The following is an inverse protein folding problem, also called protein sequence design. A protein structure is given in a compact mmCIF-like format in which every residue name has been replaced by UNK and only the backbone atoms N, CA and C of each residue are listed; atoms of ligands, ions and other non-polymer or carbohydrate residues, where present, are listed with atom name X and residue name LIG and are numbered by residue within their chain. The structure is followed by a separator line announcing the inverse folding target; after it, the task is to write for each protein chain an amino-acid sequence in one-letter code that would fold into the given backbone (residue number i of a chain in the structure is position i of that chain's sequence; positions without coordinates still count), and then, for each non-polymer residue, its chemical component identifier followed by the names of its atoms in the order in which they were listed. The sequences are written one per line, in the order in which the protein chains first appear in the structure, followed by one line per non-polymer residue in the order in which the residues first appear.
data_IF_238496670647
#
_entry.id   IF_238496670647
#
_cell.length_a   1.000
_cell.length_b   1.000
_cell.length_c   1.000
_cell.angle_alpha   90.00
_cell.angle_beta   90.00
_cell.angle_gamma   90.00
#
_symmetry.space_group_name_H-M   'P 1'
#
loop_
_entity.id
_entity.type
_entity.pdbx_description
1 polymer ?
#
# COMPACT_ATOMS: atom_id res chain seq x y z
N UNK A 1 -10.75 -39.32 35.36
CA UNK A 1 -11.17 -38.98 33.82
C UNK A 1 -11.54 -37.76 33.98
N UNK A 2 -10.82 -36.47 34.18
CA UNK A 2 -11.18 -34.98 34.16
C UNK A 2 -10.85 -34.22 33.43
N UNK A 3 -12.11 -33.43 33.25
CA UNK A 3 -11.60 -32.47 31.99
C UNK A 3 -10.69 -32.03 31.24
N UNK A 4 -9.11 -32.12 32.31
CA UNK A 4 -8.95 -31.59 31.91
C UNK A 4 -7.98 -31.87 31.18
N UNK A 5 -8.29 -33.42 30.33
CA UNK A 5 -7.35 -34.03 29.25
C UNK A 5 -7.80 -33.94 27.91
N UNK A 6 -8.88 -33.20 27.96
CA UNK A 6 -9.95 -33.14 26.56
C UNK A 6 -9.29 -31.60 25.85
N UNK A 7 -8.64 -30.54 26.35
CA UNK A 7 -8.30 -29.72 25.96
C UNK A 7 -6.81 -29.55 25.52
N UNK A 8 -5.91 -30.42 25.94
CA UNK A 8 -4.47 -30.43 25.08
C UNK A 8 -4.15 -31.10 24.00
N UNK A 9 -5.57 -31.84 23.65
CA UNK A 9 -5.51 -32.75 22.15
C UNK A 9 -5.75 -31.92 21.06
N UNK A 10 -6.02 -30.84 21.00
CA UNK A 10 -6.45 -29.31 19.82
C UNK A 10 -5.35 -28.64 19.57
N UNK A 11 -4.19 -28.43 20.05
CA UNK A 11 -3.19 -27.20 19.99
C UNK A 11 -2.36 -28.09 19.36
N UNK A 12 -1.81 -28.89 18.14
CA UNK A 12 -1.07 -29.02 17.05
C UNK A 12 -1.43 -28.64 16.21
N UNK A 13 -1.99 -27.74 15.62
CA UNK A 13 -1.99 -27.12 14.45
C UNK A 13 -0.67 -26.37 14.25
N UNK A 14 0.30 -26.62 13.72
CA UNK A 14 1.75 -26.41 13.75
C UNK A 14 1.11 -24.89 12.68
N UNK A 15 1.54 -23.88 13.21
CA UNK A 15 1.42 -22.57 13.01
C UNK A 15 3.11 -22.64 12.88
N UNK A 16 3.47 -22.83 11.48
CA UNK A 16 4.87 -22.59 11.09
C UNK A 16 5.30 -21.30 11.24
N UNK A 17 5.49 -20.51 12.37
CA UNK A 17 6.25 -19.57 12.78
C UNK A 17 7.33 -19.07 11.35
N UNK A 18 6.87 -18.86 10.32
CA UNK A 18 7.92 -18.40 9.13
C UNK A 18 8.77 -17.31 9.66
N UNK A 19 10.04 -17.55 9.98
CA UNK A 19 11.04 -16.67 10.48
C UNK A 19 10.85 -15.66 9.35
N UNK A 20 10.51 -14.47 9.87
CA UNK A 20 10.74 -13.27 8.75
C UNK A 20 12.13 -12.62 8.32
N UNK A 21 12.76 -12.79 9.06
CA UNK A 21 14.34 -12.90 8.86
C UNK A 21 14.75 -12.59 7.86
N UNK A 22 14.52 -14.26 7.04
CA UNK A 22 15.39 -14.92 6.30
C UNK A 22 14.92 -15.16 4.71
N UNK A 23 13.44 -14.10 4.47
CA UNK A 23 12.72 -14.26 2.93
C UNK A 23 12.79 -12.77 2.24
N UNK A 24 12.65 -12.95 0.96
CA UNK A 24 12.49 -11.82 0.49
C UNK A 24 11.08 -11.32 0.38
N UNK A 25 11.63 -9.39 0.76
CA UNK A 25 9.92 -8.80 0.72
C UNK A 25 9.66 -9.51 -0.46
N UNK A 26 7.88 -9.53 -0.40
CA UNK A 26 6.96 -9.84 -1.32
C UNK A 26 6.22 -8.02 -1.58
N UNK A 27 6.38 -8.14 -2.78
CA UNK A 27 6.19 -6.80 -3.39
C UNK A 27 4.93 -7.19 -3.99
N UNK A 28 3.80 -6.85 -3.59
CA UNK A 28 2.28 -6.97 -4.27
C UNK A 28 2.17 -5.50 -5.79
N UNK A 29 2.28 -5.44 -6.80
CA UNK A 29 2.16 -4.14 -7.88
C UNK A 29 1.31 -4.67 -8.54
N UNK A 30 0.14 -3.89 -8.36
CA UNK A 30 -1.03 -3.60 -9.04
C UNK A 30 -0.88 -2.96 -10.33
N UNK A 31 -1.32 -3.23 -11.67
CA UNK A 31 -1.24 -2.61 -12.94
C UNK A 31 -1.35 -1.42 -13.34
N UNK A 32 -2.10 -0.85 -12.42
CA UNK A 32 -3.41 0.49 -12.36
C UNK A 32 -4.04 0.98 -13.69
N UNK A 33 -3.82 1.28 -14.41
CA UNK A 33 -5.11 1.65 -15.62
C UNK A 33 -4.68 0.70 -17.15
N UNK A 34 -5.22 -0.26 -17.37
CA UNK A 34 -4.61 -1.20 -18.70
C UNK A 34 -4.70 -0.47 -19.66
N UNK A 35 -4.92 0.95 -19.89
CA UNK A 35 -4.78 1.57 -21.52
C UNK A 35 -3.52 2.61 -21.01
N UNK A 36 -2.80 2.74 -19.58
CA UNK A 36 -1.81 3.76 -19.28
C UNK A 36 -0.75 3.34 -19.44
N UNK A 37 0.30 3.27 -18.51
CA UNK A 37 1.52 3.26 -18.90
C UNK A 37 2.20 2.35 -17.28
N UNK A 38 1.23 1.45 -17.16
CA UNK A 38 1.52 0.88 -15.78
C UNK A 38 2.14 -0.17 -16.02
N UNK A 39 1.98 -1.04 -16.81
CA UNK A 39 3.03 -2.22 -17.68
C UNK A 39 4.15 -2.09 -17.94
N UNK A 40 4.34 -0.49 -18.65
CA UNK A 40 5.59 -0.32 -19.30
C UNK A 40 6.40 0.13 -17.92
N UNK A 41 5.99 0.45 -17.08
CA UNK A 41 6.45 1.02 -15.85
C UNK A 41 7.07 -0.49 -15.31
N UNK A 42 6.75 -1.58 -15.07
CA UNK A 42 7.11 -2.68 -14.20
C UNK A 42 7.80 -3.03 -14.95
N UNK A 43 7.51 -3.05 -16.46
CA UNK A 43 8.21 -4.31 -17.66
C UNK A 43 9.88 -3.29 -17.38
N UNK A 44 10.03 -1.78 -16.96
CA UNK A 44 11.16 -0.81 -17.15
C UNK A 44 11.42 -1.41 -16.24
N UNK A 45 11.41 -1.46 -14.58
CA UNK A 45 11.46 -1.73 -13.22
C UNK A 45 12.10 -2.77 -13.26
N UNK A 46 11.89 -3.85 -13.77
CA UNK A 46 12.53 -5.57 -13.29
C UNK A 46 12.90 -6.14 -14.79
N UNK A 47 13.82 -5.13 -15.94
CA UNK A 47 14.60 -5.66 -16.28
C UNK A 47 15.88 -5.43 -16.47
N UNK A 48 15.69 -4.85 -15.18
CA UNK A 48 17.69 -4.84 -14.48
C UNK A 48 17.15 -6.41 -13.34
N UNK A 49 18.11 -7.17 -13.66
CA UNK A 49 18.18 -8.91 -12.98
C UNK A 49 18.20 -8.17 -11.50
N UNK A 50 19.00 -7.01 -10.57
CA UNK A 50 18.94 -6.67 -9.45
C UNK A 50 17.88 -6.44 -8.75
N UNK A 51 16.94 -5.85 -9.20
CA UNK A 51 15.36 -5.51 -8.90
C UNK A 51 14.60 -7.00 -8.10
N UNK A 52 15.74 -8.49 -8.32
CA UNK A 52 14.72 -9.16 -8.32
C UNK A 52 15.89 -9.91 -7.22
N UNK A 53 16.78 -9.52 -7.10
CA UNK A 53 17.70 -9.59 -5.81
C UNK A 53 17.34 -9.25 -4.24
N UNK A 54 16.86 -7.89 -4.77
CA UNK A 54 16.14 -7.11 -3.10
C UNK A 54 14.76 -7.46 -2.90
N UNK A 55 13.93 -8.09 -4.04
CA UNK A 55 12.36 -8.32 -3.54
C UNK A 55 11.83 -9.07 -4.87
N UNK A 56 10.44 -10.24 -3.89
CA UNK A 56 9.73 -10.62 -4.85
C UNK A 56 8.37 -10.09 -4.98
N UNK A 57 8.54 -9.20 -6.52
CA UNK A 57 7.56 -8.91 -6.82
C UNK A 57 5.76 -10.01 -7.43
N UNK A 58 5.25 -9.69 -7.17
CA UNK A 58 4.13 -10.71 -7.17
C UNK A 58 2.95 -9.30 -8.44
N UNK A 59 2.72 -9.48 -9.52
CA UNK A 59 2.18 -8.23 -10.42
C UNK A 59 0.81 -8.83 -10.56
N UNK A 60 -0.66 -7.85 -9.94
CA UNK A 60 -1.69 -8.05 -10.19
C UNK A 60 -2.23 -7.69 -11.37
N UNK A 61 -2.66 -8.37 -12.24
CA UNK A 61 -3.08 -8.03 -13.25
C UNK A 61 -3.41 -9.08 -14.98
N UNK A 62 -3.39 -9.18 -15.76
CA UNK A 62 -3.11 -9.73 -16.87
C UNK A 62 -2.35 -10.03 -17.66
N UNK A 63 -2.13 -11.40 -17.88
CA UNK A 63 -1.33 -12.12 -18.51
C UNK A 63 -1.29 -11.59 -20.19
N UNK A 64 -2.50 -11.56 -20.63
CA UNK A 64 -2.72 -11.05 -22.48
C UNK A 64 -2.64 -9.71 -22.26
N UNK A 65 -2.98 -8.83 -21.18
CA UNK A 65 -2.95 -7.10 -21.48
C UNK A 65 -1.55 -7.28 -21.33
N UNK A 66 -0.32 -7.98 -20.20
CA UNK A 66 1.08 -7.85 -20.03
C UNK A 66 1.31 -7.94 -21.33
N UNK A 67 1.10 -8.79 -21.88
CA UNK A 67 1.70 -9.43 -23.23
C UNK A 67 1.15 -8.52 -24.77
N UNK A 68 0.52 -7.74 -24.49
CA UNK A 68 0.09 -6.83 -25.60
C UNK A 68 0.35 -5.68 -25.36
N UNK A 69 1.10 -4.98 -24.27
CA UNK A 69 2.12 -3.70 -23.69
C UNK A 69 3.34 -4.00 -23.95
N UNK A 70 4.14 -5.72 -23.61
CA UNK A 70 5.35 -5.73 -24.26
C UNK A 70 5.35 -6.00 -25.71
N UNK A 71 4.66 -6.39 -26.03
CA UNK A 71 4.74 -6.34 -27.58
C UNK A 71 4.34 -5.52 -28.52
N UNK A 72 3.76 -3.95 -28.32
CA UNK A 72 3.57 -2.82 -28.41
C UNK A 72 4.62 -1.97 -28.02
N UNK A 73 5.66 -2.29 -27.22
CA UNK A 73 6.45 -1.38 -26.85
C UNK A 73 7.90 -2.13 -26.87
N UNK A 74 8.11 -3.28 -27.62
CA UNK A 74 9.20 -4.10 -28.42
C UNK A 74 9.84 -4.34 -26.79
N UNK A 75 9.21 -4.74 -25.45
CA UNK A 75 10.31 -5.09 -24.34
C UNK A 75 10.54 -6.01 -24.34
N UNK A 76 11.62 -6.98 -23.82
CA UNK A 76 12.06 -8.14 -23.80
C UNK A 76 11.70 -8.70 -22.47
N UNK A 77 10.50 -8.67 -21.72
CA UNK A 77 10.30 -9.05 -20.53
C UNK A 77 9.43 -10.22 -20.27
N UNK A 78 10.09 -11.05 -19.25
CA UNK A 78 9.60 -12.45 -18.64
C UNK A 78 8.60 -12.43 -17.55
N UNK A 79 7.81 -13.64 -17.47
CA UNK A 79 6.91 -13.31 -16.17
C UNK A 79 6.41 -15.12 -15.90
N UNK A 80 6.18 -15.26 -15.51
CA UNK A 80 5.81 -16.52 -14.74
C UNK A 80 4.31 -16.28 -14.71
N UNK A 81 3.27 -17.29 -14.67
CA UNK A 81 1.70 -16.75 -14.38
C UNK A 81 1.73 -18.15 -13.20
N UNK A 82 1.39 -17.34 -11.87
CA UNK A 82 0.80 -17.95 -10.87
C UNK A 82 -0.62 -17.66 -10.64
N UNK A 83 -1.12 -18.26 -9.92
CA UNK A 83 -2.86 -18.31 -9.54
C UNK A 83 -3.49 -18.27 -8.52
N UNK A 84 -2.58 -18.08 -7.25
CA UNK A 84 -2.35 -17.51 -6.15
C UNK A 84 -0.65 -16.52 -5.85
N UNK A 85 -1.37 -16.07 -4.39
CA UNK A 85 0.05 -14.72 -4.25
C UNK A 85 1.40 -15.93 -3.33
N UNK A 86 0.94 -16.93 -3.18
CA UNK A 86 1.81 -17.98 -2.23
C UNK A 86 2.00 -18.62 -3.21
N UNK A 87 2.08 -18.96 -4.26
CA UNK A 87 2.61 -19.98 -5.72
C UNK A 87 3.76 -18.55 -5.92
N UNK A 88 4.23 -17.66 -5.79
CA UNK A 88 5.47 -16.58 -6.13
C UNK A 88 6.41 -17.36 -5.81
N UNK A 89 7.17 -17.07 -6.67
CA UNK A 89 9.04 -17.58 -6.43
C UNK A 89 9.76 -16.75 -6.63
N UNK A 90 10.78 -16.61 -5.87
CA UNK A 90 11.77 -15.56 -5.82
C UNK A 90 12.79 -15.81 -7.02
N UNK A 91 13.73 -14.45 -7.26
CA UNK A 91 13.94 -14.72 -8.44
C UNK A 91 13.16 -14.45 -9.92
N UNK A 92 11.97 -14.33 -10.20
CA UNK A 92 11.15 -14.19 -10.70
C UNK A 92 10.18 -13.09 -11.02
N UNK A 93 9.41 -12.65 -11.79
CA UNK A 93 8.70 -11.44 -12.04
C UNK A 93 7.53 -12.32 -11.83
N UNK A 94 6.77 -12.34 -11.13
CA UNK A 94 5.46 -13.45 -10.75
C UNK A 94 4.38 -12.59 -10.98
N UNK A 95 3.24 -13.30 -12.32
CA UNK A 95 1.89 -12.75 -12.53
C UNK A 95 1.02 -13.47 -11.86
N UNK A 96 -0.04 -12.60 -11.43
CA UNK A 96 -1.40 -13.18 -10.95
C UNK A 96 -2.49 -12.51 -11.84
N UNK A 97 -3.05 -13.81 -12.25
CA UNK A 97 -3.90 -13.85 -13.20
C UNK A 97 -5.39 -13.36 -12.25
N UNK A 98 -5.92 -11.66 -12.33
CA UNK A 98 -6.91 -11.08 -11.02
C UNK A 98 -8.29 -10.55 -12.41
N UNK A 99 -8.18 -10.71 -13.51
CA UNK A 99 -9.00 -10.15 -14.50
C UNK A 99 -9.64 -11.31 -15.45
N UNK A 100 -10.54 -11.65 -14.89
CA UNK A 100 -11.61 -12.23 -16.06
C UNK A 100 -11.70 -11.68 -17.17
N UNK A 101 -11.73 -12.82 -18.83
CA UNK A 101 -12.49 -11.77 -19.59
C UNK A 101 -11.38 -10.93 -20.28
N UNK A 102 -11.92 -10.87 -21.68
CA UNK A 102 -10.86 -9.63 -22.17
C UNK A 102 -11.61 -8.33 -22.08
N UNK A 103 -10.43 -7.92 -21.89
CA UNK A 103 -10.26 -6.44 -21.58
C UNK A 103 -9.31 -5.71 -23.08
N UNK A 104 -10.16 -4.83 -23.71
CA UNK A 104 -9.71 -3.73 -24.99
C UNK A 104 -9.00 -2.92 -24.40
N UNK A 105 -7.37 -2.66 -24.82
CA UNK A 105 -6.78 -1.76 -24.74
C UNK A 105 -6.68 -1.13 -25.60
N UNK A 106 -7.22 0.38 -25.12
CA UNK A 106 -7.20 1.77 -25.71
C UNK A 106 -6.12 2.44 -25.54
N UNK A 107 -4.70 2.39 -25.54
CA UNK A 107 -3.82 2.91 -24.74
C UNK A 107 -4.10 4.57 -25.15
N UNK A 108 -3.69 5.53 -23.97
CA UNK A 108 -3.88 6.28 -23.82
C UNK A 108 -5.08 7.21 -23.52
N UNK A 109 -6.40 6.37 -23.63
CA UNK A 109 -7.84 6.55 -23.32
C UNK A 109 -8.36 5.98 -22.10
N UNK A 110 -8.44 6.87 -21.25
CA UNK A 110 -8.80 6.20 -19.76
C UNK A 110 -10.60 5.61 -20.36
N UNK A 111 -10.86 4.65 -19.97
CA UNK A 111 -12.28 3.87 -20.60
C UNK A 111 -12.56 3.58 -18.83
N UNK A 112 -14.08 2.85 -18.88
CA UNK A 112 -14.59 2.53 -17.63
C UNK A 112 -13.94 0.73 -17.72
N UNK A 113 -13.65 0.54 -18.36
CA UNK A 113 -13.44 -1.11 -18.70
C UNK A 113 -12.17 -1.33 -18.19
N UNK A 114 -11.40 -0.09 -18.36
CA UNK A 114 -10.01 -0.14 -18.41
C UNK A 114 -9.66 0.07 -16.74
N UNK A 115 -10.75 0.85 -15.58
CA UNK A 115 -10.79 1.02 -14.53
C UNK A 115 -11.33 0.24 -13.53
N UNK A 116 -12.23 -0.06 -13.86
CA UNK A 116 -12.80 -1.40 -13.82
C UNK A 116 -11.50 -2.79 -13.17
N UNK A 117 -10.88 -2.41 -14.10
CA UNK A 117 -9.58 -3.53 -14.32
C UNK A 117 -8.65 -3.15 -12.99
N UNK A 118 -8.67 -1.69 -13.19
CA UNK A 118 -7.18 -1.53 -12.14
C UNK A 118 -8.41 -1.88 -10.44
N UNK A 119 -9.76 -1.68 -10.73
CA UNK A 119 -10.04 -1.77 -9.15
C UNK A 119 -10.10 -3.47 -8.76
N UNK A 120 -10.39 -4.43 -9.95
CA UNK A 120 -10.35 -5.52 -9.52
C UNK A 120 -9.12 -6.18 -9.15
N UNK A 121 -8.07 -5.35 -10.08
CA UNK A 121 -6.49 -5.52 -9.57
C UNK A 121 -5.91 -5.10 -8.42
N UNK A 122 -6.91 -4.38 -7.55
CA UNK A 122 -6.56 -3.59 -6.23
C UNK A 122 -7.61 -4.71 -4.76
N UNK A 123 -8.54 -4.96 -5.65
CA UNK A 123 -9.20 -5.63 -4.68
C UNK A 123 -8.95 -6.82 -3.99
N UNK A 124 -8.16 -7.49 -5.65
CA UNK A 124 -7.35 -8.29 -5.02
C UNK A 124 -6.49 -8.81 -4.44
N UNK A 125 -5.39 -7.98 -4.83
CA UNK A 125 -4.09 -7.24 -3.50
C UNK A 125 -4.67 -6.90 -1.97
N UNK A 126 -5.28 -6.39 -1.83
CA UNK A 126 -6.20 -5.80 -0.91
C UNK A 126 -6.60 -7.21 0.03
N UNK A 127 -6.79 -8.32 -0.87
CA UNK A 127 -7.67 -9.39 0.10
C UNK A 127 -6.25 -10.09 0.19
N UNK A 128 -5.90 -10.41 -0.34
CA UNK A 128 -4.54 -11.17 -0.39
C UNK A 128 -3.11 -10.33 0.94
N UNK A 129 -3.71 -8.77 1.01
CA UNK A 129 -3.22 -8.50 2.21
C UNK A 129 -3.08 -8.75 3.23
N UNK A 130 -4.81 -8.65 3.81
CA UNK A 130 -5.51 -9.18 4.79
C UNK A 130 -4.95 -10.55 5.04
N UNK A 131 -4.66 -11.57 4.50
CA UNK A 131 -4.32 -13.07 4.36
C UNK A 131 -2.55 -12.84 4.66
N UNK A 132 -1.91 -11.64 4.75
CA UNK A 132 -0.80 -11.54 4.46
C UNK A 132 0.16 -12.48 3.66
N UNK A 133 -0.02 -12.28 2.18
CA UNK A 133 0.82 -13.01 1.47
C UNK A 133 1.69 -12.44 0.70
N UNK A 134 1.46 -11.11 1.13
CA UNK A 134 2.99 -9.43 0.62
C UNK A 134 2.78 -9.12 2.05
N UNK A 135 4.51 -7.99 1.86
CA UNK A 135 4.76 -6.97 2.63
C UNK A 135 4.32 -5.56 2.44
N UNK A 136 4.43 -5.32 0.69
CA UNK A 136 4.51 -4.37 0.36
C UNK A 136 3.35 -4.29 -0.67
N UNK A 137 2.61 -2.99 -1.06
CA UNK A 137 1.68 -2.68 -1.96
C UNK A 137 1.95 -1.29 -2.46
N UNK A 138 2.42 -1.41 -3.72
CA UNK A 138 3.10 -0.38 -4.94
C UNK A 138 1.82 -0.71 -6.28
N UNK A 139 0.77 0.95 -6.32
CA UNK A 139 -0.06 0.93 -7.35
C UNK A 139 0.62 1.40 -8.46
N UNK A 140 0.36 1.30 -9.66
CA UNK A 140 0.57 2.00 -11.05
C UNK A 140 0.02 2.73 -10.94
N UNK A 141 -0.14 3.74 -11.39
CA UNK A 141 -0.85 4.97 -12.34
C UNK A 141 -2.48 4.71 -13.19
N UNK A 142 -3.10 4.91 -11.83
CA UNK A 142 -4.53 5.05 -12.64
C UNK A 142 -5.60 6.19 -12.51
N UNK A 143 -6.52 5.89 -13.53
CA UNK A 143 -7.74 7.23 -13.53
C UNK A 143 -8.48 7.12 -13.16
N UNK A 144 -8.73 7.57 -11.63
CA UNK A 144 -9.44 7.92 -10.29
C UNK A 144 -10.87 8.04 -10.98
N UNK A 145 -11.44 8.54 -11.89
CA UNK A 145 -12.71 8.63 -12.42
C UNK A 145 -13.06 7.61 -13.17
N UNK A 146 -12.31 6.50 -13.57
CA UNK A 146 -13.30 5.62 -14.40
C UNK A 146 -12.95 3.98 -13.31
N UNK A 147 -12.62 4.34 -12.14
CA UNK A 147 -12.20 3.59 -10.54
C UNK A 147 -13.43 3.26 -9.87
N UNK A 148 -14.73 3.46 -10.66
CA UNK A 148 -15.61 4.06 -9.65
C UNK A 148 -17.13 2.96 -10.07
N UNK A 149 -17.18 1.58 -9.25
CA UNK A 149 -18.29 0.58 -8.68
C UNK A 149 -19.31 1.35 -8.53
N UNK A 150 -20.48 0.59 -8.93
CA UNK A 150 -21.73 0.85 -8.82
C UNK A 150 -21.91 1.71 -7.50
N UNK A 151 -21.94 1.20 -6.11
CA UNK A 151 -21.69 1.36 -4.74
C UNK A 151 -20.55 2.13 -3.95
N UNK A 152 -19.43 2.15 -5.46
CA UNK A 152 -18.29 2.83 -4.11
C UNK A 152 -17.55 4.24 -5.54
N UNK A 153 -17.11 5.29 -4.77
CA UNK A 153 -17.04 6.46 -5.47
C UNK A 153 -15.22 6.05 -4.86
N UNK A 154 -14.32 6.33 -5.76
CA UNK A 154 -12.97 5.99 -5.63
C UNK A 154 -12.66 7.34 -4.94
N UNK A 155 -11.85 7.38 -3.93
CA UNK A 155 -11.28 8.25 -3.24
C UNK A 155 -9.96 8.85 -3.11
N UNK A 156 -8.91 7.68 -3.51
CA UNK A 156 -7.40 7.75 -3.38
C UNK A 156 -7.16 6.26 -2.78
N UNK A 157 -6.43 6.15 -2.67
CA UNK A 157 -5.74 4.59 -2.17
C UNK A 157 -5.79 4.53 -0.80
N UNK A 158 -5.26 5.87 -0.14
CA UNK A 158 -5.03 5.74 1.49
C UNK A 158 -6.69 4.94 1.80
N UNK A 159 -8.00 5.92 1.39
CA UNK A 159 -9.11 5.87 1.89
C UNK A 159 -9.54 4.12 1.28
N UNK A 160 -9.11 4.16 0.29
CA UNK A 160 -9.41 2.72 0.09
C UNK A 160 -8.98 1.27 0.67
N UNK A 161 -7.76 1.64 1.11
CA UNK A 161 -7.16 0.77 1.71
C UNK A 161 -7.67 0.83 3.04
N UNK A 162 -8.00 2.05 3.89
CA UNK A 162 -8.52 2.03 5.21
C UNK A 162 -9.57 1.21 4.93
N UNK A 163 -11.07 1.86 4.26
CA UNK A 163 -12.55 0.74 4.15
C UNK A 163 -11.85 -0.44 3.59
N UNK A 164 -10.73 -0.58 2.84
CA UNK A 164 -10.64 -2.50 2.47
C UNK A 164 -10.14 -3.30 3.54
N UNK A 165 -9.01 -3.01 4.84
CA UNK A 165 -9.06 -3.34 6.26
C UNK A 165 -9.80 -3.51 7.04
N UNK A 166 -10.53 -2.52 7.24
CA UNK A 166 -11.68 -2.52 7.94
C UNK A 166 -11.39 -2.24 9.41
N UNK A 167 -11.79 -2.23 10.15
CA UNK A 167 -11.99 -2.07 12.19
C UNK A 167 -11.25 -0.96 12.34
N UNK A 168 -11.83 -0.01 11.69
CA UNK A 168 -11.10 1.29 12.34
C UNK A 168 -9.85 1.72 11.31
N UNK A 169 -9.08 1.11 10.60
CA UNK A 169 -7.92 1.21 10.16
C UNK A 169 -7.75 2.85 9.75
N UNK A 170 -6.58 3.57 10.03
CA UNK A 170 -6.20 4.98 10.00
C UNK A 170 -4.91 5.24 9.40
N UNK A 171 -4.04 5.44 7.75
CA UNK A 171 -3.33 5.36 7.34
C UNK A 171 -2.72 6.87 8.14
N UNK A 172 -1.11 6.97 7.91
CA UNK A 172 -0.49 8.36 7.81
C UNK A 172 0.09 8.46 6.25
N UNK A 173 -0.64 9.53 5.68
CA UNK A 173 0.23 9.55 4.26
C UNK A 173 1.96 9.98 4.51
N UNK A 174 2.52 9.85 3.52
CA UNK A 174 4.16 9.95 3.86
C UNK A 174 4.54 10.23 2.71
N UNK A 175 5.33 11.39 2.31
CA UNK A 175 6.31 11.95 1.28
C UNK A 175 7.28 11.97 1.10
N UNK A 176 8.56 11.21 0.56
CA UNK A 176 9.61 10.63 1.10
C UNK A 176 10.70 11.20 0.08
N UNK A 177 11.83 11.19 -0.01
CA UNK A 177 12.66 11.11 -0.82
C UNK A 177 14.22 10.71 -0.32
N UNK A 178 15.39 10.98 -0.79
CA UNK A 178 16.58 10.81 0.13
C UNK A 178 16.53 11.19 1.48
N UNK A 179 16.36 12.51 1.66
CA UNK A 179 16.68 13.62 2.46
C UNK A 179 15.46 13.94 3.98
N UNK A 180 14.93 13.55 3.08
CA UNK A 180 13.32 14.51 3.85
C UNK A 180 11.95 13.60 3.67
N UNK A 181 11.79 13.35 4.93
CA UNK A 181 10.19 11.97 5.29
C UNK A 181 9.48 13.56 5.50
N UNK A 182 8.04 13.61 4.84
CA UNK A 182 6.86 14.45 5.13
C UNK A 182 5.71 13.88 5.73
N UNK A 183 5.24 13.52 6.88
CA UNK A 183 4.04 13.05 7.17
C UNK A 183 2.90 14.56 7.36
N UNK A 184 1.44 13.78 6.60
CA UNK A 184 0.84 14.88 6.76
C UNK A 184 0.03 14.77 8.03
N UNK A 185 -0.38 15.57 8.61
CA UNK A 185 -1.47 15.79 9.66
C UNK A 185 -2.81 15.83 9.89
N UNK A 186 -3.15 16.31 8.57
CA UNK A 186 -4.38 16.32 8.10
C UNK A 186 -4.49 16.08 6.22
N UNK A 187 -5.23 15.57 5.79
CA UNK A 187 -4.89 15.02 4.23
C UNK A 187 -6.46 14.49 3.42
N UNK A 188 -6.79 15.29 2.44
CA UNK A 188 -8.29 15.36 1.86
C UNK A 188 -9.00 16.11 2.36
N UNK A 189 -9.15 17.13 3.25
CA UNK A 189 -9.97 18.48 4.05
C UNK A 189 -10.02 19.55 2.95
N UNK A 190 -11.58 20.13 3.11
CA UNK A 190 -11.50 21.52 2.74
C UNK A 190 -10.36 22.53 3.63
N UNK A 191 -10.10 23.76 3.05
CA UNK A 191 -9.08 24.45 4.19
C UNK A 191 -9.82 24.99 5.00
N UNK A 192 -11.35 25.24 5.02
CA UNK A 192 -12.07 25.66 6.33
C UNK A 192 -12.01 24.46 7.72
N UNK A 193 -12.10 23.33 7.24
CA UNK A 193 -12.07 22.32 8.23
C UNK A 193 -10.71 21.87 8.78
N UNK A 194 -9.65 22.69 8.40
CA UNK A 194 -8.21 21.73 8.75
C UNK A 194 -7.90 21.89 10.49
N UNK A 195 -8.31 23.32 10.65
CA UNK A 195 -8.22 24.01 12.25
C UNK A 195 -8.85 23.09 13.31
N UNK A 196 -10.18 22.28 12.81
CA UNK A 196 -11.26 21.65 13.45
C UNK A 196 -10.53 20.52 13.94
N UNK A 197 -10.16 19.83 12.86
CA UNK A 197 -9.13 18.61 12.68
C UNK A 197 -7.63 18.09 13.09
N UNK A 198 -7.24 19.24 13.68
CA UNK A 198 -6.11 19.53 14.81
C UNK A 198 -6.57 19.27 16.03
N UNK A 199 -6.40 17.97 16.45
CA UNK A 199 -6.91 17.50 17.59
C UNK A 199 -5.49 17.31 18.57
N UNK A 200 -5.05 17.40 19.37
CA UNK A 200 -4.35 16.66 20.25
C UNK A 200 -4.43 14.90 20.37
N UNK A 201 -5.50 14.25 20.00
CA UNK A 201 -5.35 13.16 19.98
C UNK A 201 -4.96 12.38 18.35
N UNK A 202 -5.43 13.44 17.40
CA UNK A 202 -5.09 13.61 16.67
C UNK A 202 -3.34 13.09 16.28
N UNK A 203 -3.05 14.45 16.46
CA UNK A 203 -1.49 14.90 16.52
C UNK A 203 -0.79 13.51 17.03
N UNK A 204 -1.01 13.11 18.32
CA UNK A 204 -0.35 11.83 18.83
C UNK A 204 -0.83 10.48 17.92
N UNK A 205 -1.75 10.05 17.53
CA UNK A 205 -1.95 8.59 16.86
C UNK A 205 -0.84 9.19 15.55
N UNK A 206 -1.10 10.20 14.88
CA UNK A 206 0.07 10.45 13.54
C UNK A 206 1.26 10.42 14.04
N UNK A 207 2.00 10.37 14.85
CA UNK A 207 3.28 10.75 15.54
C UNK A 207 3.38 9.46 16.27
N UNK A 208 2.78 8.48 16.85
CA UNK A 208 2.88 7.50 17.14
C UNK A 208 2.92 6.08 16.04
N UNK A 209 2.10 6.40 14.85
CA UNK A 209 2.15 5.72 13.63
C UNK A 209 3.78 6.15 13.03
N UNK A 210 4.03 7.04 12.51
CA UNK A 210 5.22 7.76 12.15
C UNK A 210 6.33 7.17 13.08
N UNK A 211 6.11 6.76 13.93
CA UNK A 211 7.18 6.82 14.80
C UNK A 211 7.70 5.43 14.61
N UNK A 212 6.55 4.96 15.04
CA UNK A 212 6.64 3.34 14.66
C UNK A 212 7.01 2.70 13.13
N UNK A 213 6.37 3.16 12.53
CA UNK A 213 7.15 3.41 10.94
C UNK A 213 8.54 3.66 11.00
N UNK A 214 8.83 4.81 11.30
CA UNK A 214 10.42 4.85 11.60
C UNK A 214 11.14 3.90 11.58
N UNK A 215 10.74 3.34 12.42
CA UNK A 215 11.62 2.12 13.30
C UNK A 215 11.50 1.07 12.75
N UNK A 216 10.40 0.46 12.40
CA UNK A 216 10.32 -0.37 11.39
C UNK A 216 10.87 -0.85 10.25
N UNK A 217 10.09 0.43 9.88
CA UNK A 217 10.15 -0.21 8.37
C UNK A 217 11.24 0.96 7.30
N UNK A 218 11.76 1.97 8.18
CA UNK A 218 13.28 2.93 7.76
C UNK A 218 14.42 2.21 8.46
N UNK A 219 13.97 1.64 9.47
CA UNK A 219 15.58 1.00 10.40
C UNK A 219 15.97 1.73 10.95
N UNK A 220 15.19 3.40 11.52
CA UNK A 220 15.71 4.27 12.39
C UNK A 220 15.68 3.86 13.87
N UNK A 221 16.54 3.70 14.34
CA UNK A 221 16.53 3.29 15.70
C UNK A 221 15.83 4.18 16.85
N UNK A 222 16.52 5.74 16.27
CA UNK A 222 16.54 6.64 17.35
C UNK A 222 15.95 7.78 16.15
N UNK A 223 13.96 8.10 15.76
CA UNK A 223 13.58 8.70 15.17
C UNK A 223 13.49 10.18 15.62
N UNK A 224 13.66 11.18 14.85
CA UNK A 224 13.78 12.46 15.72
C UNK A 224 12.41 12.91 14.54
N UNK A 225 11.16 13.59 15.11
CA UNK A 225 10.12 14.15 14.40
C UNK A 225 9.32 15.42 15.20
N UNK A 226 9.82 16.37 13.82
CA UNK A 226 9.36 17.64 14.32
C UNK A 226 7.84 17.91 14.03
N UNK A 227 7.65 18.68 14.54
CA UNK A 227 5.59 19.16 14.67
C UNK A 227 5.92 20.24 13.98
N UNK A 228 5.56 21.00 12.75
CA UNK A 228 5.20 22.33 11.95
C UNK A 228 4.22 22.82 12.88
N UNK A 229 4.26 24.30 12.73
CA UNK A 229 3.13 25.04 13.15
C UNK A 229 2.27 25.25 12.41
N UNK A 230 1.26 25.58 12.31
CA UNK A 230 -0.26 25.39 11.72
C UNK A 230 -0.61 27.24 11.11
N UNK A 231 0.04 28.03 12.09
CA UNK A 231 0.16 29.42 11.92
C UNK A 231 1.41 29.81 11.62
N UNK A 232 2.01 31.08 10.95
CA UNK A 232 3.55 31.11 10.11
C UNK A 232 3.61 31.89 11.51
N UNK A 233 3.09 32.13 12.73
CA UNK A 233 3.98 33.04 13.29
C UNK A 233 3.84 31.90 14.70
N UNK A 234 3.54 30.69 14.88
CA UNK A 234 3.52 30.24 16.08
C UNK A 234 3.03 30.67 17.31
N UNK A 235 1.95 31.72 17.40
CA UNK A 235 0.97 31.87 18.71
C UNK A 235 -0.28 31.69 18.56
N UNK A 236 -0.71 31.32 17.47
CA UNK A 236 -2.09 30.63 17.14
C UNK A 236 -3.10 30.09 18.51
N UNK A 237 -4.45 29.97 18.61
CA UNK A 237 -4.58 28.79 19.49
C UNK A 237 -4.39 27.91 19.34
N UNK A 238 -4.27 27.14 18.41
CA UNK A 238 -4.07 26.19 17.80
C UNK A 238 -2.34 24.93 18.20
N UNK A 239 -1.30 26.12 18.48
CA UNK A 239 -0.05 25.67 18.89
C UNK A 239 -0.16 25.86 20.31
N UNK A 240 -0.59 26.64 21.00
CA UNK A 240 -1.01 26.86 22.74
C UNK A 240 -2.00 26.00 22.65
N UNK A 241 -3.18 25.31 22.50
CA UNK A 241 -3.93 24.67 23.21
C UNK A 241 -3.65 23.40 22.51
N UNK A 242 -3.41 22.79 21.46
CA UNK A 242 -3.12 21.69 21.31
C UNK A 242 -1.45 21.12 20.62
N UNK A 243 -1.11 21.47 19.81
CA UNK A 243 0.18 21.47 19.19
C UNK A 243 1.39 21.37 20.16
N UNK A 244 1.47 22.37 20.73
CA UNK A 244 2.31 22.69 22.28
C UNK A 244 2.23 21.28 23.22
N UNK A 245 0.96 21.07 23.68
CA UNK A 245 0.68 19.90 24.75
C UNK A 245 1.09 18.34 23.77
N UNK A 246 0.15 18.32 22.92
CA UNK A 246 0.68 17.46 22.22
C UNK A 246 1.86 17.10 21.85
N UNK A 247 2.97 18.09 21.29
CA UNK A 247 4.37 17.75 21.37
C UNK A 247 4.90 17.33 22.92
N UNK A 248 4.60 18.07 24.11
CA UNK A 248 4.87 17.75 25.50
C UNK A 248 4.55 16.21 25.82
N UNK A 249 3.67 15.83 25.47
CA UNK A 249 3.33 14.35 25.73
C UNK A 249 3.69 13.35 25.07
N UNK A 250 4.23 13.60 23.48
CA UNK A 250 5.22 12.68 23.15
C UNK A 250 6.23 12.68 23.34
N UNK A 251 6.62 13.44 24.51
CA UNK A 251 8.78 13.32 24.46
C UNK A 251 8.51 12.45 26.34
N UNK A 252 7.39 11.59 25.75
CA UNK A 252 7.58 10.98 27.21
C UNK A 252 7.96 9.50 27.24
N UNK A 253 8.59 9.44 25.78
CA UNK A 253 8.90 7.75 25.65
C UNK A 253 10.44 7.88 24.83
#
# INVERSE_FOLDING_TARGET
MTDKDLIDKNRTETTQTINMEDRKIRVAITHGDTNGIGYELIFKAFSEPEMLELCTPIIYGSPKIAAYHRKAMDLQANFSIINNATDAQDGRVNMLTCIDGEVKVELGTPTKESGDAALKALDKAMTDFRSQHFDVLVTCPAYAQTMNAENYSYKGLKSYAETSIGEGAKGVKMMINESVRIALATDGLAIKDIAANITIDNILDKVRKLHNSMKRDFRISNPRIAVLALNPNVNGTEEKEVLIPAINETNIY
#
